data_IF_222347519213
#
_entry.id   IF_222347519213
#
_cell.length_a   1.000
_cell.length_b   1.000
_cell.length_c   1.000
_cell.angle_alpha   90.00
_cell.angle_beta   90.00
_cell.angle_gamma   90.00
#
_symmetry.space_group_name_H-M   'P 1'
#
loop_
_entity.id
_entity.type
_entity.pdbx_description
1 polymer ?
#
# COMPACT_ATOMS: atom_id res chain seq x y z
N UNK A 1 -1.54 -5.97 22.92
CA UNK A 1 -1.93 -5.89 21.33
C UNK A 1 -1.12 -4.98 20.22
N UNK A 2 -1.04 -3.60 20.72
CA UNK A 2 -0.39 -2.63 20.04
C UNK A 2 1.31 -3.17 19.46
N UNK A 3 1.97 -3.53 20.91
CA UNK A 3 2.79 -3.91 20.95
C UNK A 3 3.83 -5.02 19.59
N UNK A 4 2.55 -6.46 19.98
CA UNK A 4 2.81 -7.09 19.16
C UNK A 4 2.61 -6.94 17.72
N UNK A 5 1.37 -6.02 17.43
CA UNK A 5 1.25 -5.76 15.79
C UNK A 5 2.85 -5.08 15.35
N UNK A 6 3.43 -3.98 16.48
CA UNK A 6 4.44 -3.21 16.04
C UNK A 6 5.36 -3.97 15.52
N UNK A 7 5.74 -4.85 16.66
CA UNK A 7 6.72 -6.22 16.35
C UNK A 7 6.66 -6.54 15.13
N UNK A 8 5.63 -7.24 14.29
CA UNK A 8 5.10 -7.87 13.50
C UNK A 8 5.10 -7.09 12.38
N UNK A 9 5.06 -5.63 12.01
CA UNK A 9 5.21 -4.81 11.00
C UNK A 9 6.94 -4.55 10.96
N UNK A 10 7.50 -4.06 12.33
CA UNK A 10 9.51 -4.23 11.95
C UNK A 10 9.89 -5.57 11.55
N UNK A 11 9.27 -6.56 12.22
CA UNK A 11 9.75 -7.90 11.35
C UNK A 11 9.67 -7.91 10.05
N UNK A 12 8.34 -7.85 9.03
CA UNK A 12 7.80 -7.66 7.79
C UNK A 12 8.98 -6.95 7.49
N UNK A 13 9.52 -5.54 7.52
CA UNK A 13 10.12 -4.19 7.22
C UNK A 13 11.62 -5.11 6.79
N UNK A 14 12.31 -5.74 7.53
CA UNK A 14 13.27 -6.43 8.04
C UNK A 14 12.92 -7.51 6.54
N UNK A 15 12.35 -8.43 6.74
CA UNK A 15 12.31 -9.07 5.62
C UNK A 15 12.35 -8.34 4.36
N UNK A 16 11.26 -7.66 3.95
CA UNK A 16 11.05 -6.85 3.18
C UNK A 16 12.27 -6.67 2.58
N UNK A 17 12.90 -5.91 3.24
CA UNK A 17 14.02 -4.80 3.15
C UNK A 17 15.25 -5.70 2.59
N UNK A 18 15.87 -7.23 3.63
CA UNK A 18 16.82 -8.11 3.07
C UNK A 18 15.98 -8.86 1.83
N UNK A 19 14.72 -8.99 1.22
CA UNK A 19 14.58 -9.87 0.04
C UNK A 19 15.20 -8.65 -1.00
N UNK A 20 14.62 -7.48 -1.15
CA UNK A 20 15.31 -6.09 -2.14
C UNK A 20 16.31 -5.95 -2.22
N UNK A 21 17.34 -5.94 -0.71
CA UNK A 21 18.50 -5.68 -1.01
C UNK A 21 19.42 -6.74 -1.44
N UNK A 22 19.10 -8.16 -1.62
CA UNK A 22 19.64 -8.86 -2.42
C UNK A 22 19.90 -9.28 -3.44
N UNK A 23 18.29 -8.71 -4.08
CA UNK A 23 18.17 -8.68 -5.42
C UNK A 23 18.78 -7.15 -6.16
N UNK A 24 18.94 -6.21 -5.62
CA UNK A 24 19.53 -5.26 -6.07
C UNK A 24 20.92 -5.13 -5.67
N UNK A 25 21.48 -5.50 -4.48
CA UNK A 25 22.95 -5.06 -4.42
C UNK A 25 23.22 -3.88 -3.75
N UNK A 26 24.36 -3.54 -3.24
CA UNK A 26 25.12 -2.39 -3.04
C UNK A 26 25.48 -1.78 -3.22
N UNK A 27 25.79 -1.86 -4.73
CA UNK A 27 26.02 -0.80 -6.02
C UNK A 27 25.83 1.13 -5.76
N UNK A 28 27.07 1.82 -5.93
CA UNK A 28 26.06 3.05 -6.07
C UNK A 28 25.09 3.34 -7.27
N UNK A 29 24.63 4.65 -7.24
CA UNK A 29 23.44 4.89 -8.35
C UNK A 29 22.45 4.61 -8.20
N UNK A 30 21.68 3.87 -9.53
CA UNK A 30 20.09 3.72 -9.38
C UNK A 30 19.87 2.44 -7.93
N UNK A 31 21.08 1.71 -7.50
CA UNK A 31 20.30 0.56 -6.73
C UNK A 31 20.31 1.27 -4.98
N UNK A 32 21.40 2.08 -5.11
CA UNK A 32 21.36 3.19 -3.85
C UNK A 32 19.87 3.81 -3.47
N UNK A 33 19.69 4.71 -4.84
CA UNK A 33 18.67 5.53 -4.65
C UNK A 33 17.62 4.19 -4.75
N UNK A 34 16.86 3.35 -5.05
CA UNK A 34 16.11 2.12 -4.87
C UNK A 34 16.07 1.82 -3.36
N UNK A 35 16.96 0.90 -2.69
CA UNK A 35 17.34 1.02 -1.50
C UNK A 35 16.98 2.14 0.07
N UNK A 36 17.43 3.59 -1.11
CA UNK A 36 16.62 4.66 0.09
C UNK A 36 15.19 4.52 0.01
N UNK A 37 14.71 4.90 -1.15
CA UNK A 37 13.22 4.69 -1.47
C UNK A 37 12.44 3.43 -0.73
N UNK A 38 12.90 2.73 -0.69
CA UNK A 38 12.51 1.42 0.02
C UNK A 38 12.10 1.91 1.61
N UNK A 39 13.60 1.86 1.90
CA UNK A 39 14.18 1.84 3.73
C UNK A 39 13.10 2.86 4.43
N UNK A 40 13.05 2.17 5.18
CA UNK A 40 11.92 3.08 6.64
C UNK A 40 10.87 3.32 6.49
N UNK A 41 9.87 2.37 5.47
CA UNK A 41 8.34 1.87 5.73
C UNK A 41 7.91 1.63 6.45
N UNK A 42 6.85 1.67 6.62
CA UNK A 42 6.15 0.70 7.81
C UNK A 42 5.91 -1.10 7.07
N UNK A 43 6.35 -1.09 5.48
CA UNK A 43 6.13 -2.04 4.86
C UNK A 43 4.44 -3.02 5.20
N UNK A 44 3.60 -2.18 5.33
CA UNK A 44 1.88 -2.68 5.55
C UNK A 44 1.95 -3.57 4.82
N UNK A 45 2.03 -3.72 3.21
CA UNK A 45 1.68 -4.28 1.88
C UNK A 45 2.75 -5.73 1.76
N UNK A 46 3.63 -5.42 2.42
CA UNK A 46 4.60 -6.65 2.52
C UNK A 46 4.23 -7.41 3.46
N UNK A 47 3.88 -6.58 4.67
CA UNK A 47 2.77 -7.40 6.19
C UNK A 47 2.32 -8.60 5.66
N UNK A 48 1.21 -7.68 5.12
CA UNK A 48 -0.31 -8.67 4.58
C UNK A 48 0.40 -9.79 3.33
N UNK A 49 0.93 -9.77 2.73
CA UNK A 49 1.56 -10.80 1.99
C UNK A 49 2.23 -12.01 2.69
N UNK A 50 3.17 -11.60 3.93
CA UNK A 50 3.57 -12.51 4.57
C UNK A 50 2.29 -13.08 5.67
N UNK A 51 1.90 -12.20 6.22
CA UNK A 51 0.65 -13.08 6.96
C UNK A 51 -0.51 -14.00 6.52
N UNK A 52 -0.78 -13.17 5.22
CA UNK A 52 -1.56 -14.12 4.46
C UNK A 52 -0.83 -15.74 4.00
N UNK A 53 0.36 -15.51 3.28
CA UNK A 53 1.10 -16.61 3.71
C UNK A 53 1.08 -17.75 4.33
N UNK A 54 1.71 -16.89 5.98
CA UNK A 54 1.55 -17.97 7.09
C UNK A 54 0.52 -18.74 7.05
N UNK A 55 -0.75 -17.63 6.81
CA UNK A 55 -2.10 -18.48 7.04
C UNK A 55 -2.56 -19.35 6.50
N UNK A 56 -1.89 -19.75 4.95
CA UNK A 56 -2.24 -21.12 4.12
C UNK A 56 -0.75 -21.35 4.22
N UNK A 57 -0.14 -21.90 5.31
CA UNK A 57 1.21 -22.65 5.36
C UNK A 57 2.06 -22.71 4.45
N UNK A 58 2.53 -21.31 4.13
CA UNK A 58 3.39 -21.12 3.27
C UNK A 58 4.77 -20.48 4.11
N UNK A 59 5.69 -21.13 3.84
CA UNK A 59 7.07 -20.44 4.64
C UNK A 59 7.45 -19.42 4.27
N UNK A 60 7.95 -18.74 5.63
CA UNK A 60 8.47 -16.73 5.15
C UNK A 60 9.81 -16.55 3.94
N UNK A 61 10.38 -17.73 3.64
CA UNK A 61 11.52 -17.73 2.82
C UNK A 61 10.59 -17.57 1.02
N UNK A 62 9.52 -18.51 1.01
CA UNK A 62 9.42 -18.78 0.00
C UNK A 62 8.60 -17.70 -0.82
N UNK A 63 7.58 -16.67 0.79
CA UNK A 63 6.88 -15.63 0.44
C UNK A 63 7.27 -14.32 0.51
N UNK A 64 8.85 -14.10 0.75
CA UNK A 64 9.17 -13.05 1.55
C UNK A 64 10.45 -11.68 0.00
N UNK A 65 10.21 -13.15 -1.13
CA UNK A 65 10.20 -12.20 -2.68
C UNK A 65 8.64 -11.87 -3.19
N UNK A 66 7.89 -12.43 -2.68
CA UNK A 66 6.46 -11.44 -3.17
C UNK A 66 6.47 -10.58 -2.47
N UNK A 67 6.13 -10.50 -1.11
CA UNK A 67 6.09 -9.35 -0.33
C UNK A 67 7.30 -8.17 -0.76
N UNK A 68 8.56 -8.64 -1.40
CA UNK A 68 9.64 -7.47 -1.73
C UNK A 68 9.03 -6.78 -2.96
N UNK A 69 8.58 -7.88 -3.97
CA UNK A 69 7.75 -7.10 -5.14
C UNK A 69 6.74 -6.18 -4.87
N UNK A 70 5.81 -6.59 -3.86
CA UNK A 70 4.63 -5.54 -3.28
C UNK A 70 5.12 -4.15 -3.62
N UNK A 71 6.31 -4.17 -1.99
CA UNK A 71 6.74 -3.20 -1.50
C UNK A 71 7.73 -1.89 -3.10
N UNK A 72 8.60 -3.00 -3.52
CA UNK A 72 8.80 -1.87 -4.79
C UNK A 72 8.00 -1.43 -5.51
N UNK A 73 6.99 -2.16 -5.91
CA UNK A 73 6.09 -1.52 -6.66
C UNK A 73 5.15 -0.35 -5.94
N UNK A 74 5.10 -0.47 -4.93
CA UNK A 74 4.58 1.02 -4.24
C UNK A 74 5.50 1.66 -3.87
N UNK A 75 6.79 1.45 -3.48
CA UNK A 75 7.75 2.40 -3.86
C UNK A 75 8.52 3.00 -5.37
N UNK A 76 8.18 2.45 -6.00
CA UNK A 76 8.18 3.18 -7.69
C UNK A 76 7.02 4.20 -7.55
N UNK A 77 6.18 3.71 -7.15
CA UNK A 77 4.99 5.14 -7.28
C UNK A 77 5.00 6.09 -6.47
N UNK A 78 5.11 5.98 -5.12
CA UNK A 78 5.55 6.78 -4.55
C UNK A 78 6.71 7.80 -4.79
N UNK A 79 7.87 7.31 -5.24
CA UNK A 79 8.70 8.18 -6.23
C UNK A 79 8.57 9.13 -7.17
N UNK A 80 7.43 8.47 -8.22
CA UNK A 80 7.29 8.96 -9.18
C UNK A 80 5.88 10.44 -8.59
N UNK A 81 4.98 9.66 -7.68
CA UNK A 81 4.03 10.98 -7.15
C UNK A 81 4.68 12.00 -6.76
N UNK A 82 5.96 11.74 -5.99
CA UNK A 82 6.82 12.95 -5.08
C UNK A 82 7.51 13.94 -6.58
N UNK A 83 7.55 13.68 -7.94
CA UNK A 83 8.26 14.41 -9.03
C UNK A 83 7.55 15.56 -9.07
N UNK A 84 7.98 17.01 -9.59
CA UNK A 84 7.65 18.21 -9.79
C UNK A 84 6.14 18.42 -10.85
N UNK A 85 6.31 17.49 -11.01
CA UNK A 85 5.30 17.05 -12.51
C UNK A 85 4.05 16.84 -11.69
N UNK A 86 4.14 16.26 -10.49
CA UNK A 86 3.18 15.18 -9.69
C UNK A 86 2.78 15.64 -8.67
N UNK A 87 2.81 15.27 -7.46
CA UNK A 87 2.46 16.27 -6.07
C UNK A 87 3.43 17.36 -5.95
N UNK A 88 4.99 17.17 -6.49
CA UNK A 88 5.96 18.01 -6.24
C UNK A 88 6.37 18.10 -5.07
N UNK A 89 6.59 17.37 -3.69
CA UNK A 89 6.60 16.97 -2.49
C UNK A 89 8.01 16.92 -1.95
N UNK A 90 8.83 17.51 -1.43
CA UNK A 90 10.21 17.65 -1.21
C UNK A 90 10.92 16.91 -0.08
N UNK A 91 9.71 16.01 0.62
CA UNK A 91 9.62 15.22 1.86
C UNK A 91 8.94 13.62 1.96
N UNK A 92 9.24 12.63 2.41
CA UNK A 92 8.79 11.71 2.50
C UNK A 92 9.57 10.76 3.71
N UNK A 93 8.74 10.36 4.21
CA UNK A 93 9.24 9.58 5.74
C UNK A 93 10.33 10.11 6.83
N UNK A 94 10.13 11.50 6.14
CA UNK A 94 11.44 12.39 7.08
C UNK A 94 12.53 12.73 6.61
N UNK A 95 12.50 11.96 5.53
CA UNK A 95 14.02 12.40 4.34
C UNK A 95 13.92 13.18 3.24
N UNK A 96 14.37 13.87 2.54
CA UNK A 96 14.53 14.38 1.15
C UNK A 96 13.68 13.15 0.17
N UNK A 97 12.92 14.08 -1.09
CA UNK A 97 12.77 12.85 -1.52
C UNK A 97 13.58 12.49 -2.81
N UNK A 98 13.40 11.44 -3.64
CA UNK A 98 14.49 10.62 -4.73
C UNK A 98 14.98 12.17 -5.12
N UNK A 99 13.97 12.98 -5.81
CA UNK A 99 14.62 14.05 -6.73
C UNK A 99 15.09 14.91 -6.67
N UNK A 100 15.04 15.18 -4.80
CA UNK A 100 15.68 16.46 -4.23
C UNK A 100 17.22 15.95 -3.75
N UNK A 101 17.20 14.54 -3.98
CA UNK A 101 18.47 13.95 -3.17
C UNK A 101 19.27 13.70 -4.08
N UNK A 102 19.34 13.49 -5.20
CA UNK A 102 19.57 13.40 -6.46
C UNK A 102 19.22 14.27 -7.41
N UNK A 103 18.61 13.75 -8.24
CA UNK A 103 18.26 14.60 -9.59
C UNK A 103 16.62 13.56 -10.01
N UNK A 104 16.21 14.38 -10.42
CA UNK A 104 14.63 14.04 -11.57
C UNK A 104 14.87 13.02 -12.26
N UNK A 105 16.17 12.68 -13.04
CA UNK A 105 16.16 11.37 -14.00
C UNK A 105 16.12 10.23 -13.10
N UNK A 106 17.26 10.48 -12.39
CA UNK A 106 17.71 9.46 -11.29
C UNK A 106 16.21 8.77 -10.51
N UNK A 107 15.53 9.86 -10.06
CA UNK A 107 14.02 9.69 -9.71
C UNK A 107 12.89 8.61 -10.91
N UNK A 108 13.27 9.36 -11.65
CA UNK A 108 12.79 8.47 -13.23
C UNK A 108 12.98 7.02 -13.19
N UNK A 109 14.30 7.11 -13.67
CA UNK A 109 15.15 5.96 -14.14
C UNK A 109 14.96 4.67 -12.10
N UNK A 110 14.67 5.45 -11.54
CA UNK A 110 14.88 4.34 -9.77
C UNK A 110 13.22 3.85 -9.55
N UNK A 111 12.40 4.69 -10.35
CA UNK A 111 11.09 4.14 -10.05
C UNK A 111 10.68 3.09 -11.43
N UNK A 112 11.07 3.51 -12.45
CA UNK A 112 11.16 2.36 -13.67
C UNK A 112 11.93 1.03 -12.99
N UNK A 113 13.26 1.03 -12.30
CA UNK A 113 13.94 -0.06 -12.27
C UNK A 113 12.97 -0.61 -11.01
N UNK A 114 12.39 -0.33 -9.55
CA UNK A 114 11.89 -1.08 -8.93
C UNK A 114 10.58 -1.38 -9.69
N UNK A 115 9.76 -0.88 -10.58
CA UNK A 115 8.49 -1.93 -11.12
C UNK A 115 9.09 -2.92 -12.12
N UNK A 116 10.25 -3.22 -12.83
CA UNK A 116 10.98 -3.76 -12.94
C UNK A 116 11.40 -4.95 -12.30
N UNK A 117 11.75 -4.71 -11.33
CA UNK A 117 12.40 -5.88 -9.79
C UNK A 117 11.21 -6.19 -9.35
N UNK A 118 10.03 -5.57 -9.48
CA UNK A 118 8.82 -6.62 -8.76
C UNK A 118 8.50 -7.47 -9.25
N UNK A 119 8.41 -7.13 -10.72
CA UNK A 119 8.26 -9.06 -11.87
C UNK A 119 9.50 -9.73 -11.14
N UNK A 120 10.16 -9.28 -11.65
CA UNK A 120 11.69 -10.12 -11.52
C UNK A 120 11.62 -11.06 -9.87
N UNK A 121 11.33 -10.29 -9.13
CA UNK A 121 11.32 -11.35 -7.42
C UNK A 121 10.38 -11.61 -7.20
N UNK A 122 8.94 -11.93 -7.93
CA UNK A 122 7.92 -12.63 -8.47
C UNK A 122 8.48 -13.69 -9.11
N UNK A 123 9.38 -13.71 -10.23
CA UNK A 123 9.74 -14.63 -10.50
C UNK A 123 11.05 -15.58 -10.21
N UNK A 124 12.10 -14.96 -9.51
CA UNK A 124 13.12 -15.43 -8.51
C UNK A 124 12.29 -16.60 -7.55
N UNK A 125 10.96 -16.33 -6.58
CA UNK A 125 10.32 -16.79 -5.77
C UNK A 125 10.50 -18.35 -6.13
N UNK A 126 10.17 -19.19 -4.94
CA UNK A 126 10.35 -20.84 -5.43
C UNK A 126 8.59 -21.22 -5.00
N UNK A 127 7.90 -21.13 -6.13
CA UNK A 127 6.70 -20.74 -5.86
C UNK A 127 6.24 -21.61 -7.13
N UNK A 128 5.31 -22.49 -7.50
CA UNK A 128 4.82 -22.84 -8.68
C UNK A 128 4.51 -22.07 -9.70
N UNK A 129 4.88 -22.38 -11.39
CA UNK A 129 4.71 -21.39 -12.32
C UNK A 129 3.73 -21.08 -12.26
N UNK A 130 2.44 -21.90 -12.07
CA UNK A 130 0.99 -21.48 -12.14
C UNK A 130 1.03 -20.02 -10.91
N UNK A 131 1.48 -20.33 -9.69
CA UNK A 131 1.46 -18.74 -9.14
C UNK A 131 2.48 -17.98 -9.53
N UNK A 132 3.08 -17.99 -9.59
CA UNK A 132 4.31 -16.95 -10.91
C UNK A 132 3.21 -16.01 -11.29
N UNK A 133 2.70 -16.99 -12.56
CA UNK A 133 1.87 -16.60 -13.44
C UNK A 133 0.69 -15.52 -12.86
N UNK A 134 0.17 -16.26 -12.18
CA UNK A 134 -1.48 -15.53 -11.25
C UNK A 134 -0.91 -14.05 -11.05
N UNK A 135 0.40 -14.04 -10.10
CA UNK A 135 0.79 -13.11 -9.30
C UNK A 135 1.54 -11.89 -9.94
N UNK A 136 2.37 -11.89 -11.24
CA UNK A 136 2.36 -11.20 -12.05
C UNK A 136 1.35 -10.54 -13.03
N UNK A 137 0.56 -11.57 -13.35
CA UNK A 137 -0.83 -11.24 -13.90
C UNK A 137 -1.64 -10.13 -13.29
N UNK A 138 -1.97 -10.42 -12.38
CA UNK A 138 -2.77 -9.66 -11.09
C UNK A 138 -2.31 -8.26 -10.85
N UNK A 139 -0.34 -8.13 -10.63
CA UNK A 139 0.04 -7.61 -10.39
C UNK A 139 0.30 -6.43 -11.16
N UNK A 140 0.13 -6.35 -12.81
CA UNK A 140 0.32 -6.38 -13.63
C UNK A 140 -1.11 -5.05 -13.97
N UNK A 141 -2.57 -5.99 -13.44
CA UNK A 141 -3.41 -5.22 -13.54
C UNK A 141 -3.81 -4.27 -12.15
N UNK A 142 -3.30 -4.56 -11.23
CA UNK A 142 -3.42 -3.61 -9.76
C UNK A 142 -2.65 -2.64 -9.68
N UNK A 143 -1.67 -2.68 -10.46
CA UNK A 143 -0.37 -1.35 -10.40
C UNK A 143 -0.73 -1.07 -11.85
N UNK A 144 -1.48 -1.56 -13.03
CA UNK A 144 -1.23 -0.63 -14.18
C UNK A 144 -2.86 0.11 -14.07
N UNK A 145 -3.52 0.47 -15.66
CA UNK A 145 -4.57 1.39 -15.58
C UNK A 145 -5.50 1.10 -15.32
N UNK A 146 -5.91 -0.46 -14.96
CA UNK A 146 -7.34 -0.72 -14.48
C UNK A 146 -7.00 -1.01 -12.73
N UNK A 147 -5.74 -0.29 -12.39
CA UNK A 147 -5.82 -0.01 -10.79
C UNK A 147 -5.18 1.76 -10.24
N UNK A 148 -3.54 0.68 -9.83
CA UNK A 148 -3.06 2.17 -9.05
C UNK A 148 -2.74 3.41 -9.91
N UNK A 149 -2.05 2.92 -11.38
CA UNK A 149 -1.74 4.06 -12.51
C UNK A 149 -3.25 4.81 -13.28
N UNK A 150 -4.18 4.05 -13.09
CA UNK A 150 -5.78 4.67 -13.25
C UNK A 150 -6.21 5.41 -12.04
N UNK A 151 -5.90 4.91 -11.01
CA UNK A 151 -6.41 5.54 -10.12
C UNK A 151 -6.17 6.82 -10.34
N UNK A 152 -4.56 7.16 -9.87
CA UNK A 152 -3.78 8.32 -10.26
C UNK A 152 -4.02 9.26 -11.05
N UNK A 153 -4.34 8.67 -12.05
CA UNK A 153 -4.39 9.74 -13.01
C UNK A 153 -6.32 10.32 -12.77
N UNK A 154 -7.32 9.27 -12.42
CA UNK A 154 -8.24 9.86 -12.22
C UNK A 154 -8.18 11.44 -11.24
N UNK A 155 -7.22 10.45 -10.14
CA UNK A 155 -7.36 11.65 -8.85
C UNK A 155 -6.33 13.42 -9.36
N UNK A 156 -5.62 12.95 -10.75
CA UNK A 156 -5.16 14.45 -10.94
C UNK A 156 -6.02 15.28 -11.62
N UNK A 157 -7.05 14.29 -12.47
CA UNK A 157 -8.02 14.96 -13.08
C UNK A 157 -9.38 15.16 -12.66
N UNK A 158 -9.52 14.67 -11.32
CA UNK A 158 -9.98 15.33 -10.66
C UNK A 158 -10.18 16.83 -9.74
N UNK A 159 -8.95 17.14 -9.97
CA UNK A 159 -8.30 18.22 -9.35
C UNK A 159 -8.69 19.25 -10.17
N UNK A 160 -8.65 19.03 -11.47
CA UNK A 160 -8.95 19.99 -12.88
C UNK A 160 -10.72 19.72 -13.26
N UNK A 161 -11.60 19.29 -12.23
CA UNK A 161 -12.73 18.94 -12.42
C UNK A 161 -13.55 20.67 -11.96
N UNK A 162 -14.40 21.16 -12.74
CA UNK A 162 -15.39 22.07 -12.58
C UNK A 162 -16.26 21.50 -11.41
N UNK A 163 -16.84 20.21 -11.84
CA UNK A 163 -17.72 20.03 -10.16
C UNK A 163 -16.77 18.51 -9.29
N UNK A 164 -17.20 19.15 -8.15
CA UNK A 164 -16.82 17.54 -7.49
C UNK A 164 -17.85 16.43 -7.21
N UNK A 165 -16.48 15.29 -7.31
CA UNK A 165 -16.82 14.02 -6.77
C UNK A 165 -17.97 13.60 -6.50
N UNK A 166 -18.43 12.82 -6.98
CA UNK A 166 -19.58 12.08 -6.30
C UNK A 166 -18.87 11.27 -5.76
N UNK A 167 -19.86 10.76 -3.66
CA UNK A 167 -19.09 9.80 -3.30
C UNK A 167 -18.93 8.50 -3.88
N UNK A 168 -19.77 7.57 -4.83
CA UNK A 168 -19.43 6.16 -5.83
C UNK A 168 -17.78 6.65 -6.55
N UNK A 169 -17.62 8.00 -7.11
CA UNK A 169 -16.54 8.32 -8.22
C UNK A 169 -15.15 8.05 -6.98
N UNK A 170 -15.46 9.10 -6.05
CA UNK A 170 -14.18 8.67 -4.91
C UNK A 170 -14.18 7.35 -4.80
N UNK A 171 -15.21 6.67 -3.70
CA UNK A 171 -14.94 5.62 -3.83
C UNK A 171 -14.06 4.40 -4.96
N UNK A 172 -14.52 4.53 -6.19
CA UNK A 172 -13.75 4.25 -7.43
C UNK A 172 -12.68 4.52 -7.60
N UNK A 173 -12.40 5.74 -7.10
CA UNK A 173 -10.75 6.24 -7.19
C UNK A 173 -10.09 5.44 -6.59
N UNK A 174 -10.17 6.07 -5.44
CA UNK A 174 -9.48 5.01 -3.84
C UNK A 174 -9.51 3.69 -3.83
N UNK A 175 -10.29 2.78 -4.48
CA UNK A 175 -9.92 1.65 -4.60
C UNK A 175 -9.28 1.20 -5.69
N UNK A 176 -9.25 2.30 -6.63
CA UNK A 176 -7.91 1.96 -7.77
C UNK A 176 -6.05 2.43 -7.18
N UNK A 177 -6.52 3.61 -6.80
CA UNK A 177 -5.47 4.42 -6.40
C UNK A 177 -4.47 3.51 -5.28
N UNK A 178 -5.23 3.72 -3.93
CA UNK A 178 -4.59 3.12 -3.26
C UNK A 178 -5.10 1.50 -2.54
N UNK A 179 -6.48 1.07 -3.10
CA UNK A 179 -6.66 -0.13 -2.67
C UNK A 179 -6.42 -1.46 -3.43
N UNK A 180 -6.28 -1.18 -4.77
CA UNK A 180 -5.83 -2.73 -5.25
C UNK A 180 -4.20 -2.82 -5.23
N UNK A 181 -3.65 -2.21 -4.66
CA UNK A 181 -2.35 -2.61 -4.16
C UNK A 181 -2.74 -3.58 -3.28
N UNK A 182 -3.33 -3.01 -2.16
CA UNK A 182 -4.02 -3.75 -0.98
C UNK A 182 -4.42 -5.44 -1.38
N UNK A 183 -5.08 -5.34 -1.55
CA UNK A 183 -6.05 -6.37 -2.16
C UNK A 183 -5.22 -7.28 -3.18
N UNK A 184 -3.95 -6.36 -3.61
CA UNK A 184 -3.30 -8.04 -4.36
C UNK A 184 -2.40 -8.45 -2.88
N UNK A 185 -2.11 -7.81 -2.32
CA UNK A 185 -0.92 -8.02 -0.90
C UNK A 185 -1.76 -9.12 -0.13
N UNK A 186 -2.94 -8.96 0.14
CA UNK A 186 -3.82 -9.50 0.69
C UNK A 186 -3.91 -11.17 -0.16
N UNK A 187 -4.37 -10.72 -0.88
CA UNK A 187 -4.54 -12.20 -1.70
C UNK A 187 -2.91 -12.97 -2.71
N UNK A 188 -2.62 -12.40 -2.23
CA UNK A 188 -0.85 -12.82 -2.82
C UNK A 188 -0.73 -14.24 -1.83
N UNK A 189 -0.73 -14.03 -0.40
CA UNK A 189 -0.30 -15.43 0.54
C UNK A 189 -1.06 -16.73 -0.29
N UNK A 190 -2.89 -16.80 -0.28
CA UNK A 190 -3.32 -17.37 -0.93
C UNK A 190 -3.18 -17.93 -2.67
N UNK A 191 -2.99 -17.13 -3.00
CA UNK A 191 -2.35 -17.45 -4.37
C UNK A 191 -0.97 -18.23 -4.72
N UNK A 192 -0.31 -17.97 -3.73
CA UNK A 192 1.19 -18.41 -3.53
C UNK A 192 0.48 -20.14 -3.33
N UNK A 193 0.05 -20.35 -2.42
CA UNK A 193 -0.84 -21.57 -1.64
C UNK A 193 -1.39 -22.29 -2.96
N UNK A 194 -1.79 -21.72 -3.72
CA UNK A 194 -2.79 -22.08 -4.93
C UNK A 194 -4.43 -22.39 -3.78
N UNK A 195 -4.42 -21.68 -2.96
CA UNK A 195 -5.80 -21.96 -2.05
C UNK A 195 -6.84 -20.73 -2.71
N UNK A 196 -8.34 -21.00 -1.90
CA UNK A 196 -9.12 -19.89 -2.40
C UNK A 196 -8.99 -18.58 -1.61
N UNK A 197 -8.63 -17.15 -2.86
CA UNK A 197 -8.52 -15.96 -2.65
C UNK A 197 -9.58 -15.30 -1.80
N UNK A 198 -10.68 -15.55 -2.08
CA UNK A 198 -12.15 -15.09 -1.61
C UNK A 198 -12.45 -14.16 -0.36
N UNK A 199 -11.68 -14.96 0.89
CA UNK A 199 -11.65 -14.61 1.71
C UNK A 199 -10.59 -13.36 2.25
N UNK A 200 -9.36 -13.63 1.46
CA UNK A 200 -8.28 -12.55 1.83
C UNK A 200 -8.08 -11.26 1.44
N UNK A 201 -9.34 -11.56 -0.43
CA UNK A 201 -9.64 -10.24 -1.21
C UNK A 201 -10.74 -9.30 -0.17
N UNK A 202 -11.96 -9.93 -0.24
CA UNK A 202 -13.18 -9.46 0.92
C UNK A 202 -12.06 -8.31 1.99
N UNK A 203 -11.29 -9.07 3.05
CA UNK A 203 -10.13 -8.45 3.64
C UNK A 203 -9.84 -6.93 4.00
N UNK A 204 -9.03 -7.72 2.33
CA UNK A 204 -8.45 -6.74 1.81
C UNK A 204 -8.83 -4.87 1.27
N UNK A 205 -10.39 -5.47 0.48
CA UNK A 205 -11.04 -4.37 -0.39
C UNK A 205 -11.46 -3.59 1.23
N UNK A 206 -12.04 -4.26 2.28
CA UNK A 206 -12.49 -3.65 3.55
C UNK A 206 -11.72 -2.94 3.86
N UNK A 207 -10.13 -3.55 4.30
CA UNK A 207 -9.36 -2.77 4.95
C UNK A 207 -8.50 -1.29 3.72
N UNK A 208 -8.48 -1.57 2.72
CA UNK A 208 -8.27 -0.61 1.92
C UNK A 208 -9.02 0.68 1.75
N UNK A 209 -10.39 0.60 1.81
CA UNK A 209 -11.06 1.67 2.18
C UNK A 209 -11.33 1.97 3.40
N UNK A 210 -11.52 1.73 4.51
CA UNK A 210 -11.16 1.74 5.86
C UNK A 210 -9.97 2.73 6.47
N UNK A 211 -8.42 1.93 5.40
CA UNK A 211 -7.15 2.77 5.03
C UNK A 211 -7.45 4.41 4.45
N UNK A 212 -8.25 4.66 3.53
CA UNK A 212 -8.07 5.98 3.19
C UNK A 212 -8.98 7.04 3.63
N UNK A 213 -10.42 6.36 4.06
CA UNK A 213 -11.13 6.85 5.50
C UNK A 213 -10.79 7.45 6.61
N UNK A 214 -10.21 6.82 6.99
CA UNK A 214 -9.22 7.08 7.96
C UNK A 214 -7.42 7.81 8.08
N UNK A 215 -7.27 8.05 6.74
CA UNK A 215 -6.48 8.83 5.98
C UNK A 215 -7.31 10.55 5.94
N UNK A 216 -8.32 10.58 5.42
CA UNK A 216 -9.36 11.46 4.98
C UNK A 216 -9.42 12.32 6.40
N UNK A 217 -9.80 11.53 7.54
CA UNK A 217 -10.30 11.51 8.90
C UNK A 217 -8.87 12.59 9.50
N UNK A 218 -7.82 11.29 9.47
CA UNK A 218 -6.40 13.09 10.03
C UNK A 218 -6.03 14.07 9.57
N UNK A 219 -6.62 13.90 8.11
CA UNK A 219 -6.36 14.75 7.17
C UNK A 219 -7.24 16.42 8.21
N UNK A 220 -7.68 16.31 8.79
CA UNK A 220 -9.23 17.12 9.24
C UNK A 220 -8.87 17.40 10.38
N UNK A 221 -8.72 16.32 11.15
CA UNK A 221 -8.77 16.25 12.69
C UNK A 221 -7.20 15.71 13.26
N UNK A 222 -6.28 15.79 12.58
CA UNK A 222 -4.68 15.72 12.72
C UNK A 222 -4.31 17.33 13.34
N UNK A 223 -3.22 17.00 14.46
CA UNK A 223 -2.19 17.63 14.94
C UNK A 223 -1.21 17.73 13.61
N UNK A 224 -0.99 18.87 12.87
CA UNK A 224 0.43 19.12 11.93
C UNK A 224 1.75 18.87 12.38
N UNK A 225 2.12 19.30 13.92
CA UNK A 225 3.24 18.16 14.65
C UNK A 225 3.32 16.98 14.71
N UNK A 226 1.90 16.71 14.87
CA UNK A 226 1.82 15.29 15.23
C UNK A 226 2.01 13.63 13.62
N UNK A 227 1.36 14.34 12.82
CA UNK A 227 1.32 13.80 11.31
C UNK A 227 2.39 13.85 10.86
N UNK A 228 3.25 14.71 10.81
CA UNK A 228 4.31 15.16 10.05
C UNK A 228 4.54 15.12 8.83
N UNK A 229 3.36 16.00 8.13
CA UNK A 229 2.70 16.43 6.80
C UNK A 229 1.96 17.52 7.39
N UNK A 230 1.71 18.84 6.40
CA UNK A 230 0.41 19.53 6.67
C UNK A 230 -0.60 19.11 6.31
N UNK A 231 -1.71 19.50 7.35
CA UNK A 231 -2.88 18.67 7.82
C UNK A 231 -3.71 20.14 6.69
N UNK A 232 -5.17 19.44 6.25
CA UNK A 232 -5.75 20.80 5.44
C UNK A 232 -5.42 20.48 3.91
N UNK A 233 -4.61 19.85 3.54
CA UNK A 233 -4.28 19.72 2.16
C UNK A 233 -5.15 19.35 1.30
N UNK A 234 -5.70 18.54 1.29
CA UNK A 234 -7.15 17.95 0.79
C UNK A 234 -8.43 19.13 0.51
N UNK A 235 -8.51 19.86 1.78
CA UNK A 235 -9.23 20.70 1.52
C UNK A 235 -8.67 22.40 0.89
N UNK A 236 -7.02 22.52 1.09
CA UNK A 236 -6.92 23.65 -0.09
C UNK A 236 -6.96 23.43 -1.36
N UNK A 237 -6.90 22.15 -1.63
CA UNK A 237 -6.96 21.60 -3.25
C UNK A 237 -8.16 21.58 -3.46
N UNK A 238 -9.40 21.58 -2.81
CA UNK A 238 -11.17 21.49 -3.20
C UNK A 238 -11.28 19.70 -3.25
N UNK A 239 -10.33 18.77 -3.30
CA UNK A 239 -10.62 17.73 -2.95
C UNK A 239 -11.80 17.27 -2.31
N UNK A 240 -12.80 16.39 -3.06
CA UNK A 240 -14.24 15.93 -2.37
C UNK A 240 -13.21 14.20 -1.79
N UNK A 241 -13.33 14.39 -0.46
CA UNK A 241 -13.32 13.06 0.69
C UNK A 241 -14.25 12.43 0.72
N UNK A 242 -14.20 11.62 1.56
CA UNK A 242 -14.89 10.71 2.44
C UNK A 242 -15.41 11.81 3.56
N UNK A 243 -14.57 12.54 4.47
CA UNK A 243 -15.36 13.39 4.97
C UNK A 243 -15.98 14.61 4.75
N UNK A 244 -15.66 15.23 3.66
CA UNK A 244 -16.53 16.31 3.06
C UNK A 244 -17.90 15.83 2.28
N UNK A 245 -17.97 14.55 2.25
CA UNK A 245 -18.97 13.88 1.49
C UNK A 245 -20.31 13.24 3.03
N UNK A 246 -19.37 12.52 3.64
CA UNK A 246 -20.28 12.16 4.61
C UNK A 246 -20.55 12.62 6.05
N UNK A 247 -19.44 13.90 6.10
CA UNK A 247 -19.77 14.50 7.52
C UNK A 247 -18.36 13.87 8.13
N UNK A 248 -17.96 14.01 9.29
CA UNK A 248 -16.66 13.36 10.19
C UNK A 248 -17.39 12.11 10.74
N UNK A 249 -18.76 12.42 11.79
CA UNK A 249 -19.33 10.99 11.91
C UNK A 249 -19.68 10.36 11.35
N UNK A 250 -20.29 10.38 10.06
CA UNK A 250 -20.61 9.67 8.97
C UNK A 250 -19.24 9.01 8.23
N UNK A 251 -17.96 9.63 8.13
CA UNK A 251 -16.67 8.96 8.19
C UNK A 251 -16.76 7.70 8.90
N UNK A 252 -16.67 8.39 9.96
CA UNK A 252 -15.82 7.23 11.32
C UNK A 252 -17.18 6.53 11.75
N UNK A 253 -17.90 6.31 11.49
CA UNK A 253 -19.18 5.21 11.72
C UNK A 253 -18.72 4.27 10.22
N UNK A 254 -18.43 4.76 8.84
CA UNK A 254 -18.35 4.07 7.67
C UNK A 254 -16.78 3.55 8.23
N UNK A 255 -15.70 3.91 8.42
CA UNK A 255 -14.49 3.50 8.59
C UNK A 255 -14.47 2.05 9.90
N UNK A 256 -15.53 1.90 11.17
CA UNK A 256 -15.49 0.96 11.53
C UNK A 256 -16.66 0.02 11.20
N UNK A 257 -17.64 0.56 10.36
CA UNK A 257 -18.25 -1.14 9.85
C UNK A 257 -17.38 -1.54 8.66
N UNK A 258 -16.48 -0.92 7.61
CA UNK A 258 -15.65 -1.50 7.15
C UNK A 258 -14.54 -2.73 7.98
N UNK A 259 -13.94 -1.98 9.33
CA UNK A 259 -12.95 -2.88 9.77
C UNK A 259 -13.65 -4.28 10.63
N UNK A 260 -14.77 -3.50 10.56
CA UNK A 260 -16.25 -5.18 11.41
C UNK A 260 -16.33 -5.92 10.31
N UNK A 261 -16.24 -5.66 9.27
CA UNK A 261 -16.64 -6.40 7.33
C UNK A 261 -15.41 -7.05 7.53
N UNK A 262 -13.89 -6.40 7.52
CA UNK A 262 -12.58 -6.92 7.38
C UNK A 262 -12.33 -8.02 8.16
N UNK A 263 -12.70 -7.74 9.62
CA UNK A 263 -12.47 -8.82 10.37
C UNK A 263 -13.39 -10.14 10.25
N UNK A 264 -14.56 -9.77 9.65
CA UNK A 264 -15.70 -10.88 9.89
C UNK A 264 -14.83 -11.82 8.65
N UNK A 265 -14.12 -11.33 7.51
CA UNK A 265 -13.89 -11.71 6.11
C UNK A 265 -13.17 -12.80 6.84
N UNK A 266 -12.02 -12.59 7.79
CA UNK A 266 -11.20 -13.60 8.32
C UNK A 266 -11.80 -14.66 9.75
N UNK A 267 -13.08 -14.62 9.50
CA UNK A 267 -13.73 -15.84 10.57
C UNK A 267 -13.14 -17.39 10.20
N UNK A 268 -13.39 -17.74 9.35
CA UNK A 268 -12.44 -19.10 8.62
C UNK A 268 -11.19 -19.39 9.25
N UNK A 269 -10.09 -18.29 9.34
CA UNK A 269 -8.89 -18.16 10.09
C UNK A 269 -9.07 -18.31 11.60
N UNK A 270 -9.88 -18.36 12.09
CA UNK A 270 -10.10 -18.55 13.77
C UNK A 270 -8.85 -17.42 14.24
N UNK A 271 -8.26 -17.84 15.30
CA UNK A 271 -6.92 -17.15 16.34
C UNK A 271 -6.14 -17.09 15.29
N UNK A 272 -6.17 -17.94 14.26
CA UNK A 272 -4.87 -17.69 13.13
C UNK A 272 -4.80 -16.12 12.76
N UNK A 273 -5.67 -15.73 12.43
CA UNK A 273 -5.87 -14.44 11.69
C UNK A 273 -5.93 -12.85 12.99
N UNK A 274 -5.19 -13.48 14.36
CA UNK A 274 -5.57 -12.36 15.18
C UNK A 274 -4.49 -10.78 14.74
N UNK A 275 -3.20 -11.43 13.93
CA UNK A 275 -2.44 -10.08 13.95
C UNK A 275 -3.31 -8.68 12.74
N UNK A 276 -3.74 -9.88 11.86
CA UNK A 276 -4.75 -9.24 10.60
C UNK A 276 -5.63 -8.38 11.36
N UNK A 277 -6.64 -8.88 12.28
CA UNK A 277 -7.59 -8.19 13.05
C UNK A 277 -6.89 -7.27 13.85
N UNK A 278 -6.12 -7.37 14.02
CA UNK A 278 -5.04 -6.56 14.87
C UNK A 278 -4.98 -5.41 14.23
N UNK A 279 -4.37 -5.39 12.71
CA UNK A 279 -3.88 -4.27 11.79
C UNK A 279 -5.20 -3.83 11.04
N UNK A 280 -6.51 -4.35 11.32
CA UNK A 280 -7.56 -3.92 10.63
C UNK A 280 -7.80 -2.57 11.74
N UNK A 281 -8.00 -3.06 12.93
CA UNK A 281 -8.14 -1.92 13.81
C UNK A 281 -7.64 -0.90 14.26
N UNK A 282 -6.12 -1.30 14.47
CA UNK A 282 -5.22 -0.07 14.40
C UNK A 282 -5.47 1.03 13.13
N UNK A 283 -6.11 0.59 12.28
CA UNK A 283 -6.36 1.51 10.98
C UNK A 283 -7.08 2.91 11.79
N UNK A 284 -8.45 2.67 12.58
CA UNK A 284 -9.11 3.37 13.12
C UNK A 284 -8.39 4.47 14.40
N UNK A 285 -7.12 3.51 15.03
CA UNK A 285 -6.19 4.25 15.76
C UNK A 285 -5.22 4.98 15.61
N UNK A 286 -5.26 5.39 14.00
CA UNK A 286 -3.98 5.76 13.83
C UNK A 286 -3.81 7.48 14.34
N UNK A 287 -2.87 7.92 14.73
CA UNK A 287 -2.86 9.17 15.00
C UNK A 287 -1.50 9.95 13.81
N UNK A 288 -1.14 8.98 13.39
CA UNK A 288 0.25 9.63 12.38
C UNK A 288 0.56 8.60 11.27
#
# INVERSE_FOLDING_TARGET
>A
MADALKDALQHAASIVETAIRDAVGGQPGIPEAMMYAVCGGKSLRGFLVLEGARLHGVEVQTAAPVAGAIEAMHAYSLIHDDLPCMDNDDMRRGKPTVHLKWNEATAVLTGDALQALAFELIMQGNITPKAKIVLAHMLAINAGERGMVGGQAADIAAEAADEPLTLLKVNSLQAKKTGALIEWACAAGPRIACADEMPMLQYGRSLGQAFQISDDILDVTGDADAVGKAVGKDIAAGKATFVSLLGLDGAKSRAVELVDEACDALAIYREGAATLRAAARFVLNRTH
#
